data_IF_003213297058
#
_entry.id   IF_003213297058
#
_cell.length_a   1.000
_cell.length_b   1.000
_cell.length_c   1.000
_cell.angle_alpha   90.00
_cell.angle_beta   90.00
_cell.angle_gamma   90.00
#
_symmetry.space_group_name_H-M   'P 1'
#
loop_
_entity.id
_entity.type
_entity.pdbx_description
1 polymer ?
#
# COMPACT_ATOMS: atom_id res chain seq x y z
N UNK A 1 4.94 -15.88 -33.20
CA UNK A 1 4.44 -16.37 -32.16
C UNK A 1 5.39 -15.52 -31.42
N UNK A 2 4.81 -14.42 -30.57
CA UNK A 2 5.20 -13.32 -30.18
C UNK A 2 4.32 -12.86 -29.00
N UNK A 3 3.50 -13.39 -28.22
CA UNK A 3 2.92 -12.63 -27.21
C UNK A 3 2.33 -13.40 -25.88
N UNK A 4 3.45 -14.24 -25.29
CA UNK A 4 3.74 -14.93 -24.34
C UNK A 4 4.47 -14.05 -22.94
N UNK A 5 5.36 -13.34 -23.28
CA UNK A 5 6.23 -12.67 -22.64
C UNK A 5 5.97 -11.44 -22.11
N UNK A 6 4.79 -10.62 -22.11
CA UNK A 6 4.44 -9.45 -21.65
C UNK A 6 3.41 -10.00 -20.10
N UNK A 7 3.26 -10.98 -19.76
CA UNK A 7 2.44 -11.40 -18.57
C UNK A 7 3.21 -12.20 -17.03
N UNK A 8 4.42 -11.90 -17.44
CA UNK A 8 5.44 -12.88 -16.61
C UNK A 8 6.08 -11.99 -15.97
N UNK A 9 5.81 -10.59 -15.58
CA UNK A 9 6.25 -9.62 -14.91
C UNK A 9 4.95 -8.80 -13.88
N UNK A 10 3.77 -8.83 -14.06
CA UNK A 10 2.96 -8.31 -12.88
C UNK A 10 3.31 -8.71 -11.64
N UNK A 11 4.12 -7.95 -11.03
CA UNK A 11 4.28 -8.23 -9.23
C UNK A 11 3.16 -8.16 -8.81
N UNK A 12 2.85 -9.52 -7.91
CA UNK A 12 1.95 -9.70 -7.14
C UNK A 12 1.61 -8.77 -6.13
N UNK A 13 1.00 -8.16 -6.28
CA UNK A 13 0.39 -7.03 -5.60
C UNK A 13 -1.45 -6.98 -5.42
N UNK A 14 -1.66 -6.25 -4.27
CA UNK A 14 -2.70 -6.65 -3.64
C UNK A 14 -3.72 -5.89 -4.74
N UNK A 15 -4.89 -5.84 -4.31
CA UNK A 15 -5.90 -4.83 -5.16
C UNK A 15 -6.57 -3.81 -4.27
N UNK A 16 -6.05 -2.66 -5.19
CA UNK A 16 -6.20 -0.88 -4.39
C UNK A 16 -7.66 -0.63 -4.37
N UNK A 17 -7.79 -0.32 -3.32
CA UNK A 17 -9.09 0.83 -2.55
C UNK A 17 -10.02 1.22 -4.10
N UNK A 18 -8.91 1.76 -4.98
CA UNK A 18 -9.37 2.62 -6.53
C UNK A 18 -9.77 1.29 -7.06
N UNK A 19 -8.83 0.48 -7.58
CA UNK A 19 -9.38 -0.43 -8.26
C UNK A 19 -10.63 -1.26 -7.86
N UNK A 20 -10.86 -1.58 -6.85
CA UNK A 20 -12.04 -2.04 -6.10
C UNK A 20 -13.29 -1.33 -6.37
N UNK A 21 -13.11 -0.08 -6.38
CA UNK A 21 -13.90 0.65 -6.20
C UNK A 21 -14.44 1.61 -7.75
N UNK A 22 -13.70 1.47 -9.01
CA UNK A 22 -14.04 1.12 -9.97
C UNK A 22 -14.94 0.18 -10.47
N UNK A 23 -14.75 -1.06 -9.75
CA UNK A 23 -15.37 -2.30 -10.09
C UNK A 23 -16.52 -2.57 -8.94
N UNK A 24 -17.12 -1.56 -8.49
CA UNK A 24 -18.40 -1.21 -7.62
C UNK A 24 -18.04 -1.97 -6.69
N UNK A 25 -16.88 -1.55 -5.69
CA UNK A 25 -16.62 -2.74 -4.54
C UNK A 25 -16.13 -3.97 -4.28
N UNK A 26 -17.00 -4.92 -5.30
CA UNK A 26 -17.40 -6.26 -5.62
C UNK A 26 -16.14 -7.23 -5.51
N UNK A 27 -14.87 -6.46 -5.55
CA UNK A 27 -13.45 -7.29 -5.75
C UNK A 27 -12.95 -7.91 -4.58
N UNK A 28 -13.43 -7.00 -3.29
CA UNK A 28 -13.33 -7.66 -2.36
C UNK A 28 -14.19 -8.53 -1.07
N UNK A 29 -15.92 -7.52 -1.60
CA UNK A 29 -17.11 -8.33 -1.45
C UNK A 29 -16.96 -9.71 -1.29
N UNK A 30 -18.18 -10.73 -0.26
CA UNK A 30 -18.50 -11.68 -0.63
C UNK A 30 -18.80 -12.08 -1.78
N UNK A 31 -19.11 -13.32 -2.51
CA UNK A 31 -19.24 -13.83 -3.98
C UNK A 31 -20.71 -13.95 -4.24
N UNK A 32 -21.47 -12.99 -3.45
CA UNK A 32 -23.10 -12.81 -3.67
C UNK A 32 -23.69 -11.75 -3.95
N UNK A 33 -22.25 -10.83 -4.05
CA UNK A 33 -22.78 -9.14 -5.05
C UNK A 33 -22.33 -9.06 -6.56
N UNK A 34 -22.30 -10.26 -6.88
CA UNK A 34 -21.77 -10.63 -8.38
C UNK A 34 -22.31 -10.73 -9.70
N UNK A 35 -23.36 -9.79 -10.06
CA UNK A 35 -24.25 -9.29 -11.12
C UNK A 35 -23.85 -9.16 -12.09
N UNK A 36 -23.19 -7.89 -12.21
CA UNK A 36 -22.91 -6.91 -13.00
C UNK A 36 -20.95 -6.77 -14.18
N UNK A 37 -20.25 -6.83 -12.98
CA UNK A 37 -18.96 -6.77 -13.14
C UNK A 37 -17.77 -8.09 -13.69
N UNK A 38 -18.92 -9.22 -13.53
CA UNK A 38 -18.11 -10.50 -13.45
C UNK A 38 -17.04 -10.68 -13.98
N UNK A 39 -16.62 -10.46 -15.06
CA UNK A 39 -15.00 -10.30 -15.72
C UNK A 39 -13.86 -9.85 -14.84
N UNK A 40 -13.89 -8.39 -14.50
CA UNK A 40 -13.77 -7.35 -14.42
C UNK A 40 -13.12 -7.94 -12.62
N UNK A 41 -14.34 -8.15 -11.76
CA UNK A 41 -14.34 -8.93 -10.73
C UNK A 41 -13.26 -9.85 -10.63
N UNK A 42 -13.31 -10.76 -11.52
CA UNK A 42 -12.97 -12.08 -11.08
C UNK A 42 -11.40 -12.03 -11.46
N UNK A 43 -11.17 -10.93 -12.58
CA UNK A 43 -9.62 -10.62 -12.69
C UNK A 43 -9.29 -10.31 -11.33
N UNK A 44 -9.70 -9.29 -10.83
CA UNK A 44 -8.93 -8.80 -9.21
C UNK A 44 -8.99 -9.71 -8.31
N UNK A 45 -10.37 -10.56 -8.06
CA UNK A 45 -10.45 -11.56 -7.19
C UNK A 45 -9.29 -12.23 -7.51
N UNK A 46 -8.55 -13.23 -8.98
CA UNK A 46 -7.70 -13.97 -8.93
C UNK A 46 -6.40 -13.49 -8.87
N UNK A 47 -6.49 -12.18 -9.11
CA UNK A 47 -4.99 -11.43 -8.69
C UNK A 47 -4.96 -11.46 -7.38
N UNK A 48 -5.47 -11.01 -6.32
CA UNK A 48 -5.63 -11.29 -4.78
C UNK A 48 -5.43 -12.31 -3.98
N UNK A 49 -5.91 -13.44 -4.80
CA UNK A 49 -5.82 -14.72 -4.41
C UNK A 49 -4.18 -15.34 -4.47
N UNK A 50 -3.67 -14.61 -6.29
CA UNK A 50 -2.72 -15.35 -6.00
C UNK A 50 -1.36 -14.13 -4.56
N UNK A 51 -1.85 -13.05 -5.09
CA UNK A 51 -1.19 -12.39 -4.22
C UNK A 51 -1.15 -12.56 -2.37
N UNK A 52 -1.88 -13.15 -1.52
CA UNK A 52 -2.52 -13.96 -0.90
C UNK A 52 -1.82 -14.85 -0.13
N UNK A 53 -2.20 -16.14 -1.67
CA UNK A 53 -0.91 -16.59 -1.54
C UNK A 53 0.18 -17.51 -2.01
N UNK A 54 1.00 -15.86 -1.99
CA UNK A 54 2.35 -15.74 -2.25
C UNK A 54 2.96 -15.12 -0.73
N UNK A 55 2.02 -14.73 0.12
CA UNK A 55 2.75 -14.11 1.62
C UNK A 55 3.31 -15.52 2.05
N UNK A 56 4.45 -15.28 2.88
CA UNK A 56 4.66 -16.02 3.57
C UNK A 56 3.76 -17.00 4.52
N UNK A 57 4.17 -18.32 4.79
CA UNK A 57 3.30 -18.91 5.50
C UNK A 57 4.17 -19.65 6.85
N UNK A 58 5.50 -19.73 7.16
CA UNK A 58 6.23 -19.66 8.18
C UNK A 58 6.85 -18.10 9.27
N UNK A 59 5.91 -18.70 10.28
CA UNK A 59 6.43 -16.91 10.99
C UNK A 59 7.71 -16.78 11.21
N UNK A 60 8.76 -17.17 11.13
CA UNK A 60 10.16 -16.90 10.57
C UNK A 60 10.18 -15.75 9.40
N UNK A 61 9.57 -16.03 8.76
CA UNK A 61 9.98 -15.88 6.97
C UNK A 61 8.97 -14.69 7.12
N UNK A 62 7.68 -14.69 8.00
CA UNK A 62 6.86 -13.43 7.71
C UNK A 62 7.32 -12.48 8.69
N UNK A 63 7.65 -12.58 9.74
CA UNK A 63 8.51 -11.31 10.47
C UNK A 63 10.07 -11.03 9.79
N UNK A 64 10.65 -11.76 9.15
CA UNK A 64 12.14 -11.90 8.42
C UNK A 64 11.31 -10.24 7.29
N UNK A 65 10.09 -10.89 6.56
CA UNK A 65 9.45 -10.30 5.62
C UNK A 65 9.07 -8.90 6.11
N UNK A 66 8.21 -8.73 7.08
CA UNK A 66 8.01 -7.23 7.53
C UNK A 66 9.04 -6.60 7.87
N UNK A 67 9.97 -7.39 8.65
CA UNK A 67 11.44 -6.26 9.01
C UNK A 67 12.37 -5.75 7.73
N UNK A 68 12.32 -6.30 6.62
CA UNK A 68 12.99 -5.60 5.56
C UNK A 68 11.85 -4.58 5.08
N UNK A 69 10.48 -4.80 5.67
CA UNK A 69 9.65 -3.45 4.81
C UNK A 69 9.72 -2.46 5.73
N UNK A 70 10.02 -2.59 7.35
CA UNK A 70 10.43 -1.28 8.00
C UNK A 70 11.64 -0.83 8.01
N UNK A 71 12.66 -1.67 7.50
CA UNK A 71 13.85 -1.22 7.70
C UNK A 71 14.10 -1.21 6.61
N UNK A 72 14.40 0.46 5.97
CA UNK A 72 14.49 0.79 4.65
C UNK A 72 15.98 1.24 4.11
N UNK A 73 16.88 1.06 3.70
CA UNK A 73 18.44 1.54 3.80
C UNK A 73 18.77 1.74 5.04
N UNK A 74 18.73 0.38 6.24
CA UNK A 74 19.08 0.93 7.47
C UNK A 74 18.92 2.33 8.39
N UNK A 75 17.32 2.29 7.61
CA UNK A 75 16.67 3.58 8.27
C UNK A 75 15.49 2.73 9.13
N UNK A 76 15.15 3.42 10.49
CA UNK A 76 14.10 2.83 11.63
C UNK A 76 12.61 2.84 10.81
N UNK A 77 12.47 3.38 10.01
CA UNK A 77 11.02 3.76 9.12
C UNK A 77 11.08 3.24 7.53
N UNK A 78 9.69 3.13 7.56
CA UNK A 78 9.18 2.91 6.61
C UNK A 78 9.77 4.08 5.09
N UNK A 79 10.11 4.09 4.07
CA UNK A 79 10.67 5.05 2.88
C UNK A 79 9.98 6.20 2.76
N UNK A 80 10.31 7.58 3.28
CA UNK A 80 10.39 8.88 3.15
C UNK A 80 9.38 9.49 4.57
N UNK A 81 9.32 8.39 5.35
CA UNK A 81 8.45 9.18 6.70
C UNK A 81 9.30 9.73 7.47
N UNK A 82 10.80 9.67 7.50
CA UNK A 82 11.61 10.52 8.49
C UNK A 82 11.29 12.21 7.97
N UNK A 83 12.04 12.05 6.02
CA UNK A 83 11.88 13.01 5.17
C UNK A 83 10.31 13.91 5.71
N UNK A 84 9.28 13.19 5.76
CA UNK A 84 8.02 13.65 5.49
C UNK A 84 7.92 14.70 6.93
N UNK A 85 8.83 13.95 7.61
CA UNK A 85 8.53 14.33 9.50
C UNK A 85 9.01 15.62 9.57
N UNK A 86 10.38 16.09 9.06
CA UNK A 86 10.85 17.12 8.77
C UNK A 86 10.13 18.20 7.90
N UNK A 87 9.88 17.45 6.89
CA UNK A 87 8.73 18.63 5.78
C UNK A 87 7.75 19.22 6.49
N UNK A 88 6.87 18.30 7.50
CA UNK A 88 6.04 18.80 8.55
C UNK A 88 6.60 20.01 9.21
N UNK A 89 7.71 19.69 9.75
CA UNK A 89 8.43 20.89 10.22
C UNK A 89 8.18 22.20 10.04
N UNK A 90 8.85 21.94 8.84
CA UNK A 90 9.29 23.05 7.73
C UNK A 90 7.90 23.64 7.75
N UNK A 91 7.16 23.04 7.06
CA UNK A 91 5.43 23.63 6.24
C UNK A 91 5.38 24.09 7.63
N UNK A 92 5.23 23.77 9.15
CA UNK A 92 4.40 24.36 10.43
C UNK A 92 5.07 25.50 10.48
N UNK A 93 6.66 25.59 10.31
CA UNK A 93 7.33 26.81 10.39
C UNK A 93 6.81 28.00 9.66
N UNK A 94 7.02 27.39 8.44
CA UNK A 94 5.84 28.67 6.52
C UNK A 94 5.27 28.93 7.09
N UNK A 95 4.15 28.38 7.86
CA UNK A 95 2.90 28.98 7.88
C UNK A 95 2.85 30.12 9.09
N UNK A 96 3.55 29.49 10.22
CA UNK A 96 3.11 29.86 11.55
C UNK A 96 4.24 31.72 11.35
N UNK A 97 5.09 31.29 10.19
CA UNK A 97 5.93 32.79 10.10
C UNK A 97 5.65 33.43 8.99
N UNK A 98 5.18 32.70 7.76
CA UNK A 98 4.97 33.61 6.25
C UNK A 98 3.60 33.59 6.24
N UNK A 99 3.57 35.00 5.49
CA UNK A 99 2.94 35.61 4.48
C UNK A 99 1.64 34.05 3.42
N UNK A 100 1.34 33.26 4.23
CA UNK A 100 0.82 32.49 2.66
C UNK A 100 -0.63 33.37 2.21
N UNK A 101 -0.84 34.33 2.28
CA UNK A 101 -2.19 34.81 1.88
C UNK A 101 -1.87 35.62 0.50
N UNK A 102 -0.78 35.55 0.32
CA UNK A 102 -0.20 35.89 -1.60
C UNK A 102 0.09 35.13 -2.28
N UNK A 103 -0.10 35.30 -3.56
CA UNK A 103 0.88 34.20 -4.72
C UNK A 103 2.27 34.63 -4.75
N UNK A 104 2.96 33.95 -4.26
CA UNK A 104 4.43 34.28 -3.86
C UNK A 104 5.13 32.85 -3.96
N UNK A 105 6.89 32.91 -3.91
CA UNK A 105 7.22 31.67 -3.71
C UNK A 105 7.49 31.03 -2.42
N UNK A 106 6.92 31.85 -1.62
CA UNK A 106 6.78 31.03 -0.08
C UNK A 106 5.41 30.62 -0.06
N UNK A 107 4.29 30.52 -0.77
CA UNK A 107 3.17 29.67 -0.56
C UNK A 107 3.27 28.59 -2.23
N UNK A 108 4.31 28.39 -2.85
CA UNK A 108 4.54 27.62 -3.93
C UNK A 108 5.08 26.49 -3.04
N UNK A 109 6.55 26.87 -2.35
CA UNK A 109 7.62 25.97 -1.62
C UNK A 109 6.56 25.63 -0.38
N UNK A 110 5.30 26.10 0.16
CA UNK A 110 4.74 25.73 1.28
C UNK A 110 3.82 24.35 0.16
N UNK A 111 3.40 24.53 -0.87
CA UNK A 111 2.56 23.30 -1.62
C UNK A 111 3.45 22.40 -1.41
N UNK A 112 4.49 22.63 -2.16
CA UNK A 112 5.41 21.65 -2.61
C UNK A 112 6.40 20.87 -1.94
N UNK A 113 5.70 21.16 -0.43
CA UNK A 113 6.33 20.62 0.68
C UNK A 113 5.17 19.37 1.49
N UNK A 114 4.22 20.29 1.11
CA UNK A 114 2.68 19.51 1.43
C UNK A 114 2.73 18.16 0.59
N UNK A 115 2.76 18.31 -0.62
CA UNK A 115 2.83 17.31 -1.67
C UNK A 115 3.46 16.13 -1.66
N UNK A 116 4.85 16.19 -0.90
CA UNK A 116 5.97 15.52 -0.99
C UNK A 116 5.65 15.00 0.85
N UNK A 117 4.72 15.54 1.29
CA UNK A 117 4.39 14.71 3.03
C UNK A 117 3.01 14.05 2.47
N UNK A 118 2.30 14.34 1.40
CA UNK A 118 1.23 13.35 0.90
C UNK A 118 1.65 12.11 0.59
N UNK A 119 2.76 12.23 -0.35
CA UNK A 119 2.93 11.29 -1.28
C UNK A 119 3.92 10.54 -0.12
N UNK A 120 4.78 10.54 0.86
CA UNK A 120 5.87 9.71 1.53
C UNK A 120 4.23 9.35 2.67
N UNK A 121 3.30 9.87 3.27
CA UNK A 121 2.32 9.21 4.30
C UNK A 121 1.68 7.94 3.25
N UNK A 122 1.23 8.68 1.41
CA UNK A 122 0.82 7.39 0.78
C UNK A 122 1.37 6.54 1.06
N UNK A 123 2.58 6.45 0.60
CA UNK A 123 3.49 5.26 0.43
C UNK A 123 4.06 4.59 1.75
N UNK A 124 4.22 5.19 3.12
CA UNK A 124 4.27 4.47 4.56
C UNK A 124 3.35 3.83 4.67
N UNK A 125 1.43 3.94 4.07
CA UNK A 125 0.49 3.71 4.64
C UNK A 125 0.17 2.21 3.64
N UNK A 126 1.06 2.03 2.19
CA UNK A 126 0.78 0.49 1.65
C UNK A 126 2.15 -0.06 2.19
N UNK A 127 3.06 0.21 3.03
CA UNK A 127 4.23 -0.55 2.98
C UNK A 127 3.41 -0.84 4.58
N UNK A 128 2.76 0.03 5.30
CA UNK A 128 2.22 -0.62 6.71
C UNK A 128 0.99 -1.87 6.06
N UNK A 129 0.21 -1.70 5.20
CA UNK A 129 -0.79 -2.34 4.58
C UNK A 129 -0.29 -4.07 3.91
N UNK A 130 1.17 -3.79 3.48
CA UNK A 130 1.69 -4.89 3.07
C UNK A 130 2.52 -6.13 4.44
N UNK A 131 2.62 -4.81 5.28
CA UNK A 131 3.02 -5.62 6.67
C UNK A 131 2.13 -6.19 7.48
N UNK A 132 0.78 -5.48 7.15
CA UNK A 132 -0.20 -5.92 7.88
C UNK A 132 -0.72 -7.60 7.22
N UNK A 133 -0.75 -7.48 5.86
CA UNK A 133 -1.06 -8.17 5.28
C UNK A 133 -0.03 -9.99 5.21
N UNK A 134 1.24 -9.37 5.36
CA UNK A 134 2.21 -10.55 5.81
C UNK A 134 2.33 -10.90 7.14
N UNK A 135 1.47 -9.98 7.94
CA UNK A 135 1.26 -11.19 9.50
C UNK A 135 0.14 -11.35 9.66
N UNK A 136 -0.74 -11.17 8.89
CA UNK A 136 -1.97 -11.38 9.68
C UNK A 136 -2.31 -12.76 8.05
N UNK A 137 -1.51 -13.07 7.52
CA UNK A 137 -1.48 -13.84 6.41
C UNK A 137 -2.64 -15.20 6.95
N UNK A 138 -4.08 -15.09 6.21
CA UNK A 138 -4.92 -16.08 6.55
C UNK A 138 -4.84 -18.06 6.71
N UNK A 139 -3.22 -18.14 6.01
CA UNK A 139 -3.18 -19.29 5.81
C UNK A 139 -2.50 -20.03 6.89
N UNK A 140 -1.98 -19.05 7.53
CA UNK A 140 -1.25 -19.01 9.02
C UNK A 140 -2.37 -19.56 10.22
N UNK A 141 -3.44 -18.72 10.01
CA UNK A 141 -4.27 -18.68 11.08
C UNK A 141 -5.25 -20.68 11.21
N UNK A 142 -5.15 -20.38 9.65
CA UNK A 142 -6.01 -21.66 9.48
C UNK A 142 -5.09 -23.19 9.57
N UNK A 143 -4.13 -22.82 9.86
CA UNK A 143 -2.87 -24.06 10.56
C UNK A 143 -2.39 -24.10 11.78
N UNK A 144 -2.65 -22.94 12.42
CA UNK A 144 -2.51 -22.60 13.69
C UNK A 144 -3.65 -23.17 14.45
N UNK A 145 -4.85 -22.61 13.66
CA UNK A 145 -6.56 -23.39 14.08
C UNK A 145 -6.81 -24.50 13.54
N UNK A 146 -6.52 -26.10 13.92
CA UNK A 146 -7.09 -27.06 13.14
C UNK A 146 -7.78 -27.70 14.09
N UNK A 147 -9.28 -27.17 13.82
CA UNK A 147 -10.46 -27.67 14.05
C UNK A 147 -10.31 -28.28 16.27
N UNK A 148 -10.99 -27.71 16.93
CA UNK A 148 -11.68 -28.29 17.85
C UNK A 148 -13.00 -29.27 17.32
#
# INVERSE_FOLDING_TARGET
>A
MTKERARANEELRPVSSWENNQAKGHALCGQYMWGEHKDEVKTLRNRQAAYLNSLPSDPQDAISAAKKLLDFEYSAYPEGIEKALHFSFALEAMVKHGSTDDDGPERDAAIYLADQVAHAMVRATEQLDRISDILDNPARLERESPSL
#
